data_IF_697833006020
#
_entry.id   IF_697833006020
#
_cell.length_a   1.000
_cell.length_b   1.000
_cell.length_c   1.000
_cell.angle_alpha   90.00
_cell.angle_beta   90.00
_cell.angle_gamma   90.00
#
_symmetry.space_group_name_H-M   'P 1'
#
loop_
_entity.id
_entity.type
_entity.pdbx_description
1 polymer ?
#
# COMPACT_ATOMS: atom_id res chain seq x y z
N UNK A 1 35.11 -25.00 29.47
CA UNK A 1 35.65 -23.54 30.19
C UNK A 1 35.51 -22.80 28.74
N UNK A 2 34.63 -21.86 28.38
CA UNK A 2 34.55 -20.48 28.13
C UNK A 2 33.43 -20.25 28.01
N UNK A 3 33.27 -19.43 28.94
CA UNK A 3 32.01 -18.42 28.51
C UNK A 3 31.67 -17.57 28.18
N UNK A 4 30.53 -17.46 26.36
CA UNK A 4 30.08 -16.40 25.98
C UNK A 4 28.94 -15.40 26.22
N UNK A 5 29.33 -14.23 26.84
CA UNK A 5 28.01 -14.07 26.86
C UNK A 5 27.68 -13.13 26.52
N UNK A 6 26.24 -13.24 25.99
CA UNK A 6 25.37 -12.48 25.25
C UNK A 6 24.97 -11.10 25.68
N UNK A 7 25.26 -9.69 24.93
CA UNK A 7 25.03 -8.38 24.94
C UNK A 7 23.36 -8.50 24.19
N UNK A 8 22.64 -8.30 25.23
CA UNK A 8 21.49 -7.62 24.82
C UNK A 8 21.43 -5.92 24.45
N UNK A 9 21.26 -5.73 23.42
CA UNK A 9 21.00 -4.30 22.94
C UNK A 9 19.60 -3.99 23.43
N UNK A 10 19.44 -3.17 24.02
CA UNK A 10 17.89 -2.66 24.85
C UNK A 10 17.92 -1.28 23.49
N UNK A 11 16.46 -1.55 22.93
CA UNK A 11 15.87 -0.83 22.21
C UNK A 11 15.32 0.22 23.22
N UNK A 12 15.78 1.32 22.84
CA UNK A 12 15.46 2.41 23.49
C UNK A 12 14.16 3.37 23.00
N UNK A 13 12.89 3.45 23.41
CA UNK A 13 11.40 4.21 23.19
C UNK A 13 12.24 5.71 23.35
N UNK A 14 11.89 6.09 22.16
CA UNK A 14 12.15 7.90 22.07
C UNK A 14 10.81 8.34 22.60
N UNK A 15 11.05 9.20 23.51
CA UNK A 15 9.69 9.63 24.02
C UNK A 15 9.53 11.66 23.40
N UNK A 16 8.39 11.74 22.57
CA UNK A 16 8.92 13.19 22.17
C UNK A 16 8.96 13.65 23.26
N UNK A 17 9.95 14.76 23.23
CA UNK A 17 10.20 15.95 24.14
C UNK A 17 10.46 17.34 23.07
N UNK A 18 9.96 18.48 23.28
CA UNK A 18 10.26 19.51 22.43
C UNK A 18 11.23 20.34 23.18
N UNK A 19 11.58 21.56 21.99
CA UNK A 19 12.43 22.16 21.82
C UNK A 19 14.21 21.87 21.63
N UNK A 20 14.84 22.24 21.18
CA UNK A 20 16.12 22.92 21.47
C UNK A 20 15.97 23.63 19.69
N UNK A 21 16.65 25.17 19.71
CA UNK A 21 16.96 25.68 18.67
C UNK A 21 18.50 25.56 17.99
N UNK A 22 18.70 25.05 17.56
CA UNK A 22 19.97 24.88 16.70
C UNK A 22 20.16 26.12 15.18
N UNK A 23 20.51 26.47 15.14
CA UNK A 23 20.56 27.64 13.77
C UNK A 23 21.86 26.57 12.99
N UNK A 24 21.72 25.87 11.81
CA UNK A 24 22.58 25.34 10.95
C UNK A 24 21.67 25.57 9.10
N UNK A 25 22.53 26.54 8.48
CA UNK A 25 22.35 26.08 7.14
C UNK A 25 22.11 24.49 6.72
N UNK A 26 21.31 23.98 6.23
CA UNK A 26 21.10 23.14 5.78
C UNK A 26 19.54 23.61 5.11
N UNK A 27 19.41 22.86 4.10
CA UNK A 27 18.16 23.07 3.95
C UNK A 27 16.80 22.12 4.70
N UNK A 28 15.80 22.81 4.74
CA UNK A 28 14.83 22.37 5.29
C UNK A 28 14.75 21.04 5.18
N UNK A 29 14.76 19.64 5.66
CA UNK A 29 14.33 18.50 5.80
C UNK A 29 12.66 18.64 5.30
N UNK A 30 12.17 18.52 4.58
CA UNK A 30 10.48 18.50 4.38
C UNK A 30 10.19 17.53 5.37
N UNK A 31 9.96 17.06 6.34
CA UNK A 31 9.59 16.34 7.03
C UNK A 31 7.91 15.90 6.53
N UNK A 32 7.91 14.86 5.87
CA UNK A 32 6.41 14.54 5.14
C UNK A 32 5.39 14.27 6.48
N UNK A 33 4.14 15.10 6.23
CA UNK A 33 3.14 14.53 7.27
C UNK A 33 2.00 14.63 5.89
N UNK A 34 1.14 13.75 6.64
CA UNK A 34 -0.22 13.51 6.07
C UNK A 34 -0.74 14.93 6.28
N UNK A 35 -2.11 15.22 5.72
CA UNK A 35 -2.32 16.88 5.23
C UNK A 35 -3.38 16.39 6.60
N UNK A 36 -3.36 18.46 7.23
CA UNK A 36 -4.38 18.33 8.55
C UNK A 36 -5.63 17.53 7.94
N UNK A 37 -6.39 17.53 9.01
CA UNK A 37 -7.82 17.22 8.87
C UNK A 37 -8.29 15.57 9.13
N UNK A 38 -7.36 15.02 9.15
CA UNK A 38 -7.51 13.62 9.46
C UNK A 38 -6.71 13.29 10.94
N UNK A 39 -7.04 11.89 11.45
CA UNK A 39 -5.92 11.13 12.22
C UNK A 39 -5.51 9.75 11.66
N UNK A 40 -4.40 10.23 11.31
CA UNK A 40 -3.42 9.75 10.10
C UNK A 40 -3.35 8.72 10.64
N UNK A 41 -2.89 7.24 10.32
CA UNK A 41 -2.03 6.59 11.21
C UNK A 41 -1.43 5.41 10.10
N UNK A 42 0.09 5.44 9.96
CA UNK A 42 0.37 4.59 9.24
C UNK A 42 0.52 3.19 8.91
N UNK A 43 0.24 2.73 7.51
CA UNK A 43 0.50 0.94 7.58
C UNK A 43 2.00 0.41 6.98
N UNK A 44 2.22 0.11 7.77
CA UNK A 44 3.73 -0.32 8.31
C UNK A 44 3.66 -1.20 6.76
N UNK A 45 2.68 -2.55 6.96
CA UNK A 45 2.65 -3.01 5.89
C UNK A 45 2.90 -2.57 4.58
N UNK A 46 1.96 -1.50 4.13
CA UNK A 46 2.14 -0.68 2.76
C UNK A 46 3.22 0.46 2.54
N UNK A 47 4.45 0.16 3.35
CA UNK A 47 5.30 1.34 3.52
C UNK A 47 6.49 0.59 3.90
N UNK A 48 7.49 1.46 2.82
CA UNK A 48 8.88 1.01 3.25
C UNK A 48 9.89 1.95 2.98
N UNK A 49 11.15 2.30 4.03
CA UNK A 49 11.84 3.37 4.04
C UNK A 49 13.49 3.00 3.56
N UNK A 50 13.55 2.06 3.14
CA UNK A 50 14.41 0.96 2.27
C UNK A 50 15.48 1.43 2.80
N UNK A 51 15.70 1.30 4.12
CA UNK A 51 16.69 1.52 5.09
C UNK A 51 17.73 0.04 5.16
N UNK A 52 17.57 -1.74 4.33
CA UNK A 52 18.25 -2.32 4.16
C UNK A 52 19.48 -2.34 3.12
N UNK A 53 19.88 -3.39 2.81
CA UNK A 53 21.07 -3.60 2.07
C UNK A 53 20.12 -4.15 0.96
N UNK A 54 19.28 -4.65 0.53
CA UNK A 54 18.49 -5.25 -0.78
C UNK A 54 16.77 -5.13 -0.75
N UNK A 55 16.42 -5.38 -1.95
CA UNK A 55 15.01 -5.05 -1.92
C UNK A 55 14.40 -6.10 -1.06
N UNK A 56 13.53 -5.47 -0.65
CA UNK A 56 12.48 -6.13 0.21
C UNK A 56 11.50 -7.23 0.03
N UNK A 57 12.02 -8.51 -0.85
CA UNK A 57 10.82 -9.27 -2.01
C UNK A 57 9.78 -9.83 -1.18
N UNK A 58 9.13 -9.34 -0.19
CA UNK A 58 8.28 -9.70 0.37
C UNK A 58 6.76 -8.13 0.18
N UNK A 59 7.70 -7.07 0.07
CA UNK A 59 7.30 -5.86 -0.29
C UNK A 59 6.83 -5.39 -1.88
N UNK A 60 8.09 -5.94 -2.20
CA UNK A 60 8.35 -5.56 -3.80
C UNK A 60 8.69 -6.57 -4.69
N UNK A 61 8.25 -6.16 -5.69
CA UNK A 61 8.27 -7.43 -7.03
C UNK A 61 9.96 -6.41 -8.01
N UNK A 62 10.98 -7.17 -8.07
CA UNK A 62 11.50 -6.67 -9.05
C UNK A 62 11.62 -6.51 -10.37
N UNK A 63 10.89 -5.64 -11.02
CA UNK A 63 10.15 -5.67 -12.01
C UNK A 63 8.78 -5.06 -12.63
N UNK A 64 7.85 -5.02 -13.38
CA UNK A 64 6.22 -4.94 -13.79
C UNK A 64 6.28 -6.06 -14.43
N UNK A 65 5.17 -6.06 -14.77
CA UNK A 65 4.35 -6.78 -16.07
C UNK A 65 4.44 -6.78 -17.06
N UNK A 66 5.31 -5.79 -17.37
CA UNK A 66 5.79 -5.73 -19.03
C UNK A 66 7.25 -5.50 -19.21
N UNK A 67 8.27 -6.21 -19.90
CA UNK A 67 9.27 -6.32 -20.16
C UNK A 67 10.02 -4.89 -20.45
N UNK A 68 9.21 -3.94 -21.50
CA UNK A 68 9.56 -3.13 -22.32
C UNK A 68 8.99 -1.85 -22.54
N UNK A 69 9.66 -0.40 -22.57
CA UNK A 69 8.90 0.86 -22.41
C UNK A 69 9.83 0.72 -24.35
N UNK A 70 9.33 2.02 -24.85
CA UNK A 70 9.59 2.69 -25.97
C UNK A 70 11.05 1.94 -26.30
N UNK A 71 11.97 2.59 -25.48
CA UNK A 71 13.36 2.40 -26.09
C UNK A 71 14.34 1.96 -24.85
N UNK A 72 13.24 1.26 -23.75
CA UNK A 72 14.30 1.10 -22.27
C UNK A 72 13.62 -0.89 -22.42
N UNK A 73 14.88 -1.83 -22.13
CA UNK A 73 14.10 -2.96 -21.42
C UNK A 73 13.98 -2.94 -20.04
N UNK A 74 13.22 -3.07 -19.27
CA UNK A 74 13.89 -3.45 -18.02
C UNK A 74 14.49 -4.40 -17.31
N UNK A 75 15.04 -4.35 -16.19
CA UNK A 75 16.74 -5.16 -16.40
C UNK A 75 16.48 -5.32 -14.72
N UNK A 76 16.46 -6.36 -14.01
CA UNK A 76 16.52 -6.24 -12.50
C UNK A 76 17.85 -5.98 -11.96
N UNK A 77 18.62 -6.03 -12.85
CA UNK A 77 20.42 -5.32 -12.00
C UNK A 77 20.33 -4.06 -12.00
N UNK A 78 19.09 -3.18 -12.30
CA UNK A 78 19.49 -2.02 -12.47
C UNK A 78 18.14 -1.51 -11.13
N UNK A 79 17.96 -2.44 -10.04
CA UNK A 79 17.17 -2.23 -8.93
C UNK A 79 18.26 -2.43 -8.09
N UNK A 80 18.19 -1.45 -6.84
CA UNK A 80 19.11 -1.48 -5.84
C UNK A 80 18.63 -0.95 -4.61
N UNK A 81 19.21 -1.50 -3.20
CA UNK A 81 18.60 -0.61 -2.62
C UNK A 81 20.19 -0.28 -1.56
N UNK A 82 20.47 1.00 -1.23
CA UNK A 82 21.62 1.38 -1.07
C UNK A 82 21.63 3.09 -0.22
N UNK A 83 22.22 3.28 0.55
CA UNK A 83 22.05 4.41 1.20
C UNK A 83 20.46 5.03 1.71
N UNK A 84 20.29 3.84 1.95
CA UNK A 84 18.48 4.40 2.65
C UNK A 84 17.64 4.79 1.36
N UNK A 85 17.94 4.21 -0.25
CA UNK A 85 17.19 4.51 -1.14
C UNK A 85 16.53 3.31 -1.39
N UNK A 86 15.84 3.04 -2.16
CA UNK A 86 15.42 2.58 -3.64
C UNK A 86 16.31 3.22 -4.70
N UNK A 87 17.05 2.50 -5.08
CA UNK A 87 17.90 2.83 -6.63
C UNK A 87 17.14 2.44 -7.68
N UNK A 88 16.92 3.17 -8.83
CA UNK A 88 16.23 2.60 -9.98
C UNK A 88 17.30 3.05 -10.84
N UNK A 89 18.23 2.66 -11.75
CA UNK A 89 19.24 2.81 -12.55
C UNK A 89 18.88 3.06 -14.04
N UNK A 90 19.20 4.03 -15.04
CA UNK A 90 19.01 4.12 -16.56
C UNK A 90 20.51 3.56 -17.11
N UNK A 91 20.93 2.49 -18.08
CA UNK A 91 21.75 2.76 -18.21
C UNK A 91 21.82 2.28 -19.57
N UNK A 92 22.63 2.72 -21.10
CA UNK A 92 22.99 2.30 -21.92
C UNK A 92 23.70 0.39 -21.64
N UNK A 93 23.00 -0.49 -22.04
CA UNK A 93 23.29 -1.90 -21.86
C UNK A 93 21.98 -3.09 -23.14
N UNK A 94 22.63 -3.22 -23.95
CA UNK A 94 21.53 -4.36 -24.57
C UNK A 94 21.34 -5.18 -23.97
N UNK A 95 19.99 -5.32 -23.63
CA UNK A 95 18.98 -6.25 -23.67
C UNK A 95 17.67 -6.21 -23.77
N UNK A 96 17.07 -7.42 -23.81
CA UNK A 96 15.82 -7.85 -24.17
C UNK A 96 15.42 -6.95 -25.65
N UNK A 97 16.39 -6.98 -26.60
CA UNK A 97 15.64 -6.21 -28.06
C UNK A 97 16.03 -5.31 -27.93
N UNK A 98 16.67 -4.12 -26.62
CA UNK A 98 16.52 -2.78 -26.58
C UNK A 98 18.15 -2.38 -26.24
N UNK A 99 18.42 -1.44 -26.40
CA UNK A 99 19.89 -0.41 -26.69
C UNK A 99 20.42 -0.14 -25.06
N UNK A 100 18.99 0.24 -24.62
CA UNK A 100 19.15 0.97 -23.14
C UNK A 100 18.35 -0.28 -21.95
N UNK A 101 18.27 0.14 -20.57
CA UNK A 101 17.86 -0.58 -19.53
C UNK A 101 17.85 0.64 -18.60
N UNK A 102 16.45 -0.41 -18.07
CA UNK A 102 16.07 0.73 -16.98
C UNK A 102 15.75 -0.16 -15.62
N UNK A 103 15.28 0.66 -14.36
CA UNK A 103 14.89 -0.56 -13.01
C UNK A 103 13.72 0.58 -12.85
N UNK A 104 12.91 -1.00 -12.37
CA UNK A 104 11.69 -0.13 -11.97
C UNK A 104 10.99 -1.62 -11.26
N UNK A 105 9.95 -1.29 -10.06
CA UNK A 105 9.31 -2.00 -9.38
C UNK A 105 8.27 -2.11 -9.17
N UNK A 106 7.46 -3.10 -8.48
CA UNK A 106 5.76 -3.05 -8.58
C UNK A 106 5.71 -3.46 -6.76
N UNK A 107 5.17 -2.93 -6.32
CA UNK A 107 4.61 -3.30 -4.78
C UNK A 107 3.83 -4.49 -4.85
N UNK A 108 4.17 -5.37 -4.00
CA UNK A 108 3.36 -6.89 -3.62
C UNK A 108 2.07 -6.30 -2.88
N UNK A 109 1.55 -5.30 -2.07
CA UNK A 109 1.34 -4.46 -1.39
C UNK A 109 -0.33 -3.38 -1.97
N UNK A 110 -1.20 -3.22 -2.12
CA UNK A 110 -2.09 -2.30 -1.95
C UNK A 110 -2.04 -0.94 -1.33
N UNK A 111 -1.96 -0.08 -1.54
CA UNK A 111 -2.67 1.12 -1.35
C UNK A 111 -4.02 1.41 -1.25
N UNK A 112 -4.57 1.40 -0.07
CA UNK A 112 -6.47 1.21 0.07
C UNK A 112 -6.93 2.39 -0.89
N UNK A 113 -8.02 1.73 -1.34
CA UNK A 113 -8.84 2.98 -2.53
C UNK A 113 -9.23 4.27 -2.05
N UNK A 114 -9.89 4.21 -0.23
CA UNK A 114 -10.39 5.14 0.33
C UNK A 114 -9.89 5.25 1.54
N UNK A 115 -10.11 6.74 2.39
CA UNK A 115 -9.43 7.13 3.31
C UNK A 115 -7.74 7.12 3.53
N UNK A 116 -7.24 7.04 2.39
CA UNK A 116 -6.07 7.09 2.42
C UNK A 116 -4.86 8.04 1.92
N UNK A 117 -3.99 7.77 2.18
CA UNK A 117 -2.51 8.53 1.69
C UNK A 117 -1.58 7.87 1.54
N UNK A 118 -1.19 8.24 0.62
CA UNK A 118 -0.03 7.83 0.19
C UNK A 118 1.06 8.81 -0.14
N UNK A 119 2.54 8.66 0.32
CA UNK A 119 3.04 9.82 0.33
C UNK A 119 4.69 8.90 -0.32
N UNK A 120 5.63 9.88 -1.21
CA UNK A 120 6.66 8.84 -1.60
C UNK A 120 7.45 10.25 -1.84
N UNK A 121 8.65 10.17 -1.47
CA UNK A 121 9.64 11.11 -1.22
C UNK A 121 10.97 10.37 -2.11
N UNK A 122 11.15 11.42 -2.94
CA UNK A 122 11.90 10.69 -4.13
C UNK A 122 13.29 11.87 -4.21
N UNK A 123 13.98 12.19 -5.27
CA UNK A 123 14.82 12.79 -6.08
C UNK A 123 15.13 12.01 -7.56
N UNK A 124 13.90 12.84 -8.58
CA UNK A 124 13.84 12.26 -10.11
C UNK A 124 15.19 12.40 -10.00
N UNK A 125 15.77 11.39 -11.88
CA UNK A 125 16.60 11.36 -12.81
C UNK A 125 17.03 12.62 -12.97
N UNK A 126 17.56 12.86 -13.12
CA UNK A 126 18.43 14.33 -13.73
C UNK A 126 17.77 14.42 -15.20
N UNK A 127 17.06 15.68 -15.47
CA UNK A 127 16.62 16.09 -16.59
C UNK A 127 17.46 15.52 -17.65
N UNK A 128 18.60 15.84 -17.84
CA UNK A 128 19.96 16.12 -19.11
C UNK A 128 19.60 14.56 -19.67
N UNK A 129 19.29 13.63 -18.56
CA UNK A 129 19.38 12.19 -19.20
C UNK A 129 18.02 11.97 -20.16
N UNK A 130 17.46 12.50 -20.16
CA UNK A 130 15.64 12.45 -20.99
C UNK A 130 14.98 11.06 -20.69
N UNK A 131 15.00 10.88 -19.56
CA UNK A 131 14.67 9.47 -19.23
C UNK A 131 13.28 9.87 -17.85
N UNK A 132 12.11 9.50 -18.48
CA UNK A 132 11.35 9.83 -17.46
C UNK A 132 11.41 8.93 -15.89
N UNK A 133 11.42 9.69 -14.85
CA UNK A 133 11.08 9.22 -13.64
C UNK A 133 9.15 9.22 -13.38
N UNK A 134 8.64 7.65 -13.15
CA UNK A 134 7.34 8.03 -12.44
C UNK A 134 6.99 7.44 -11.41
N UNK A 135 6.02 7.37 -10.46
CA UNK A 135 5.56 7.47 -9.43
C UNK A 135 4.29 7.14 -9.23
N UNK A 136 3.75 5.93 -9.85
CA UNK A 136 1.98 5.47 -10.06
C UNK A 136 1.48 4.55 -9.62
N UNK A 137 0.18 4.46 -9.76
CA UNK A 137 -0.70 3.21 -9.08
C UNK A 137 -1.24 2.86 -10.35
N UNK A 138 -1.61 1.25 -10.55
CA UNK A 138 -2.05 0.72 -10.78
C UNK A 138 -2.69 -0.71 -10.32
N UNK A 139 -4.24 -1.25 -10.95
CA UNK A 139 -4.56 -2.64 -10.86
C UNK A 139 -3.98 -3.59 -10.65
N UNK A 140 -4.17 -4.50 -9.91
CA UNK A 140 -3.00 -5.80 -10.09
C UNK A 140 -3.34 -6.45 -11.51
N UNK A 141 -2.52 -7.06 -12.13
CA UNK A 141 -2.70 -7.99 -13.60
C UNK A 141 -3.44 -8.60 -13.66
N UNK A 142 -3.84 -9.36 -11.96
CA UNK A 142 -5.41 -10.24 -11.52
C UNK A 142 -6.61 -9.54 -12.15
N UNK A 143 -6.34 -8.31 -11.76
CA UNK A 143 -7.35 -7.25 -11.88
C UNK A 143 -7.54 -6.32 -13.35
N UNK A 144 -7.01 -6.40 -14.06
CA UNK A 144 -6.72 -6.03 -16.15
C UNK A 144 -8.63 -6.59 -16.31
N UNK A 145 -9.09 -7.14 -16.00
CA UNK A 145 -10.34 -8.00 -16.10
C UNK A 145 -11.54 -6.97 -15.98
N UNK A 146 -11.36 -5.52 -15.03
CA UNK A 146 -11.82 -4.57 -14.59
C UNK A 146 -11.75 -3.83 -15.52
N UNK A 147 -12.97 -3.80 -15.98
CA UNK A 147 -13.48 -2.67 -17.15
C UNK A 147 -13.92 -1.39 -17.17
N UNK A 148 -13.44 -0.49 -16.37
CA UNK A 148 -12.88 0.39 -17.26
C UNK A 148 -11.41 0.41 -15.63
N UNK A 149 -10.12 0.08 -16.42
CA UNK A 149 -9.25 -0.30 -15.51
C UNK A 149 -8.73 1.20 -15.31
N UNK A 150 -8.43 1.75 -14.02
CA UNK A 150 -7.67 3.18 -13.90
C UNK A 150 -6.43 2.97 -13.34
N UNK A 151 -5.51 3.65 -14.02
CA UNK A 151 -4.31 4.14 -13.39
C UNK A 151 -4.33 5.53 -13.07
N UNK A 152 -3.13 5.76 -11.83
CA UNK A 152 -3.09 6.64 -11.33
C UNK A 152 -1.77 7.21 -11.50
N UNK A 153 -1.32 8.21 -11.76
CA UNK A 153 0.01 8.64 -11.81
C UNK A 153 -0.04 9.90 -11.22
N UNK A 154 0.70 10.25 -9.70
CA UNK A 154 1.22 10.73 -8.93
C UNK A 154 2.01 12.08 -9.46
N UNK A 155 3.35 11.06 -9.82
CA UNK A 155 4.24 11.97 -10.60
C UNK A 155 4.68 11.08 -11.57
N UNK A 156 5.01 12.39 -12.80
CA UNK A 156 5.76 11.81 -14.70
C UNK A 156 6.70 12.80 -14.80
N UNK A 157 7.99 12.75 -14.85
CA UNK A 157 8.75 13.84 -15.11
C UNK A 157 8.80 14.35 -16.99
N UNK A 158 7.91 14.64 -17.15
CA UNK A 158 7.76 15.11 -18.83
C UNK A 158 7.59 16.42 -19.10
N UNK A 159 7.50 17.43 -17.48
CA UNK A 159 8.44 18.48 -17.12
C UNK A 159 8.90 18.48 -16.13
N UNK A 160 10.40 19.17 -15.63
CA UNK A 160 10.84 19.61 -14.51
C UNK A 160 10.75 20.33 -13.91
N UNK A 161 9.75 21.11 -14.46
CA UNK A 161 9.52 22.61 -13.76
C UNK A 161 8.03 22.72 -13.11
N UNK A 162 7.40 21.14 -13.23
CA UNK A 162 6.39 20.75 -12.70
C UNK A 162 5.90 19.90 -12.28
N UNK A 163 5.16 19.28 -11.45
CA UNK A 163 4.74 18.35 -11.12
C UNK A 163 3.51 17.99 -11.90
N UNK A 164 3.51 17.11 -12.76
CA UNK A 164 2.62 16.19 -13.79
C UNK A 164 2.13 15.04 -12.80
N UNK A 165 0.45 15.21 -12.72
CA UNK A 165 -0.42 13.97 -11.96
C UNK A 165 -1.26 13.57 -13.50
N UNK A 166 -1.48 12.38 -13.29
CA UNK A 166 -2.59 11.54 -14.40
C UNK A 166 -3.83 10.79 -14.20
N UNK A 167 -4.97 10.87 -14.54
CA UNK A 167 -5.61 10.20 -13.88
C UNK A 167 -5.87 9.07 -15.82
N UNK A 168 -5.75 8.26 -16.18
CA UNK A 168 -5.69 7.11 -16.98
C UNK A 168 -6.86 6.17 -17.05
N UNK A 169 -7.58 5.79 -18.02
CA UNK A 169 -8.87 4.60 -17.89
C UNK A 169 -8.49 3.65 -19.24
N UNK A 170 -8.17 2.68 -18.79
CA UNK A 170 -7.79 1.39 -19.69
C UNK A 170 -9.33 0.99 -19.72
N UNK A 171 -9.10 0.31 -21.30
CA UNK A 171 -10.35 -0.57 -21.41
C UNK A 171 -9.85 -1.80 -21.64
N UNK A 172 -10.56 -3.10 -21.76
CA UNK A 172 -10.01 -4.59 -22.13
C UNK A 172 -9.40 -4.49 -23.69
N UNK A 173 -9.74 -3.55 -24.49
CA UNK A 173 -9.17 -3.27 -25.66
C UNK A 173 -7.88 -2.76 -25.35
N UNK A 174 -6.51 -3.22 -25.44
CA UNK A 174 -5.63 -2.29 -25.44
C UNK A 174 -5.64 -0.80 -26.40
N UNK A 175 -6.41 -0.94 -27.88
CA UNK A 175 -6.54 -0.30 -28.56
C UNK A 175 -6.91 1.36 -27.89
N UNK A 176 -8.28 1.00 -26.92
CA UNK A 176 -9.06 2.17 -26.34
C UNK A 176 -8.83 2.58 -24.73
N UNK A 177 -7.53 3.18 -24.84
CA UNK A 177 -7.10 4.15 -23.91
C UNK A 177 -7.51 5.67 -23.64
N UNK A 178 -8.86 5.40 -22.83
CA UNK A 178 -9.30 6.94 -22.64
C UNK A 178 -8.79 7.57 -21.47
N UNK A 179 -7.73 8.66 -22.01
CA UNK A 179 -8.00 9.04 -21.26
C UNK A 179 -8.94 10.53 -20.88
N UNK A 180 -9.19 9.88 -19.75
CA UNK A 180 -10.15 10.84 -19.23
C UNK A 180 -9.63 11.98 -18.38
N UNK A 181 -8.97 13.19 -18.99
CA UNK A 181 -8.93 14.39 -18.89
C UNK A 181 -8.23 14.90 -17.56
N UNK A 182 -7.58 14.17 -17.14
CA UNK A 182 -7.29 14.82 -15.71
C UNK A 182 -5.72 14.68 -15.37
N UNK A 183 -5.56 15.72 -16.33
CA UNK A 183 -3.91 16.26 -15.79
C UNK A 183 -3.92 17.20 -14.99
N UNK A 184 -3.62 17.15 -13.54
CA UNK A 184 -3.51 17.63 -12.57
C UNK A 184 -2.10 18.24 -12.49
N UNK A 185 -1.68 19.55 -12.65
CA UNK A 185 0.01 20.05 -11.96
C UNK A 185 0.01 21.28 -11.03
N UNK A 186 1.06 21.26 -10.73
CA UNK A 186 1.74 22.21 -9.91
C UNK A 186 3.09 23.03 -10.97
N UNK A 187 2.72 24.12 -11.87
CA UNK A 187 3.90 24.91 -12.23
C UNK A 187 4.37 25.67 -11.30
N UNK A 188 5.66 26.22 -11.91
CA UNK A 188 6.57 27.34 -11.21
C UNK A 188 7.48 26.97 -10.38
N UNK A 189 7.90 25.28 -10.35
CA UNK A 189 8.73 24.73 -9.50
C UNK A 189 10.06 24.81 -10.03
N UNK A 190 11.40 25.06 -9.37
CA UNK A 190 12.27 24.94 -9.72
C UNK A 190 12.34 23.19 -10.30
N UNK A 191 13.61 23.07 -10.59
CA UNK A 191 14.11 21.82 -11.27
C UNK A 191 13.88 20.95 -10.41
N UNK A 192 12.65 19.55 -10.31
CA UNK A 192 12.33 18.83 -9.66
C UNK A 192 13.74 17.32 -9.58
N UNK A 193 14.59 17.63 -10.27
CA UNK A 193 15.82 16.40 -10.22
C UNK A 193 16.71 17.03 -9.71
N UNK A 194 16.62 18.44 -9.04
CA UNK A 194 18.14 19.38 -8.09
C UNK A 194 17.79 18.43 -6.82
N UNK A 195 16.49 17.85 -5.94
CA UNK A 195 17.15 17.34 -5.01
C UNK A 195 15.82 16.57 -4.21
N UNK A 196 15.52 16.36 -3.42
CA UNK A 196 14.58 15.03 -3.01
C UNK A 196 13.49 16.24 -2.46
N UNK A 197 11.72 15.93 -3.25
CA UNK A 197 10.40 15.99 -3.02
C UNK A 197 9.59 14.95 -2.51
N UNK A 198 8.59 15.42 -1.77
CA UNK A 198 7.38 14.44 -1.55
C UNK A 198 6.29 14.34 -2.57
N UNK A 199 6.67 13.23 -2.97
CA UNK A 199 4.99 13.35 -3.56
C UNK A 199 4.20 12.54 -3.27
N UNK A 200 2.34 13.04 -3.22
CA UNK A 200 1.88 12.31 -2.18
C UNK A 200 0.35 12.59 -3.08
N UNK A 201 -0.23 11.27 -3.38
CA UNK A 201 -2.08 11.23 -3.18
C UNK A 201 -2.75 10.74 -1.80
N UNK A 202 -3.94 11.61 -1.77
CA UNK A 202 -4.82 11.42 -0.92
C UNK A 202 -6.11 11.34 -1.14
N UNK A 203 -6.69 9.88 -0.97
CA UNK A 203 -7.93 9.72 -1.62
C UNK A 203 -9.20 9.34 -0.41
N UNK A 204 -10.00 10.66 -0.29
CA UNK A 204 -10.99 10.82 1.05
C UNK A 204 -12.00 11.65 0.62
N UNK A 205 -13.11 11.11 1.25
CA UNK A 205 -14.65 12.35 1.62
C UNK A 205 -14.84 11.98 -0.73
N UNK A 206 -14.74 10.50 -0.93
CA UNK A 206 -15.19 11.08 -2.59
C UNK A 206 -14.15 12.07 -3.42
N UNK A 207 -13.29 12.24 -3.12
CA UNK A 207 -12.30 13.01 -3.51
C UNK A 207 -10.38 12.78 -3.42
N UNK A 208 -10.03 13.26 -4.73
CA UNK A 208 -8.18 12.34 -5.14
C UNK A 208 -7.81 13.95 -4.75
N UNK A 209 -6.40 14.30 -4.31
CA UNK A 209 -5.96 15.39 -3.78
C UNK A 209 -4.39 14.41 -4.11
N UNK A 210 -3.74 15.53 -5.21
CA UNK A 210 -2.01 15.69 -5.12
C UNK A 210 -1.53 16.92 -4.52
N UNK A 211 -0.45 16.19 -3.64
CA UNK A 211 0.15 17.20 -2.97
C UNK A 211 1.73 16.82 -3.17
N UNK A 212 2.39 18.44 -3.58
CA UNK A 212 4.13 18.85 -3.86
C UNK A 212 4.71 18.76 -2.77
N UNK A 213 5.56 18.58 -1.57
CA UNK A 213 6.43 19.02 -0.86
C UNK A 213 4.72 19.25 0.47
N UNK A 214 3.90 18.50 0.65
CA UNK A 214 3.07 18.36 1.42
C UNK A 214 2.18 19.69 1.14
N UNK A 215 2.35 20.15 -0.12
CA UNK A 215 1.30 21.44 -0.52
C UNK A 215 0.12 20.95 -1.61
N UNK A 216 -0.97 21.31 -1.11
CA UNK A 216 -2.05 20.72 -2.53
C UNK A 216 -1.59 21.11 -3.54
N UNK A 217 -1.45 19.97 -4.60
CA UNK A 217 -1.45 20.48 -6.02
C UNK A 217 -2.72 21.02 -7.18
N UNK A 218 -3.47 19.70 -6.76
CA UNK A 218 -4.58 19.57 -7.35
C UNK A 218 -5.52 18.96 -6.41
N UNK A 219 -7.00 18.64 -6.59
CA UNK A 219 -7.99 17.95 -5.76
C UNK A 219 -9.03 17.76 -7.30
N UNK A 220 -9.62 16.64 -7.44
CA UNK A 220 -10.44 16.47 -7.86
C UNK A 220 -11.79 15.49 -7.12
N UNK A 221 -13.12 15.39 -7.68
CA UNK A 221 -14.03 14.84 -7.38
C UNK A 221 -14.25 13.65 -7.66
N UNK A 222 -13.73 12.38 -7.06
CA UNK A 222 -13.50 10.86 -7.65
C UNK A 222 -15.04 10.03 -8.49
N UNK A 223 -16.06 10.94 -7.75
CA UNK A 223 -17.09 10.66 -8.84
C UNK A 223 -17.27 10.94 -10.47
N UNK A 224 -16.79 11.86 -10.85
CA UNK A 224 -16.41 11.94 -11.85
C UNK A 224 -16.01 11.02 -13.27
N UNK A 225 -14.59 10.31 -12.73
CA UNK A 225 -14.04 9.85 -13.52
C UNK A 225 -13.88 8.30 -12.76
N UNK A 226 -14.89 7.75 -11.74
CA UNK A 226 -15.21 6.63 -11.47
C UNK A 226 -13.51 6.08 -11.29
N UNK A 227 -13.61 5.08 -9.99
CA UNK A 227 -12.65 3.75 -9.65
C UNK A 227 -11.01 4.51 -9.06
N UNK A 228 -11.03 5.79 -8.84
CA UNK A 228 -9.95 6.13 -8.46
C UNK A 228 -10.11 5.62 -6.42
N UNK A 229 -11.25 5.17 -6.07
CA UNK A 229 -11.61 4.43 -4.93
C UNK A 229 -11.23 2.80 -4.86
N UNK A 230 -10.78 2.38 -5.94
CA UNK A 230 -9.90 0.84 -6.00
C UNK A 230 -8.71 1.26 -4.58
N UNK A 231 -8.42 0.21 -4.01
CA UNK A 231 -7.07 -0.30 -3.68
C UNK A 231 -6.02 -0.66 -4.70
N UNK A 232 -4.84 -0.16 -5.29
CA UNK A 232 -4.15 -0.07 -6.52
C UNK A 232 -2.63 -0.97 -5.38
N UNK A 233 -1.54 -1.19 -6.47
CA UNK A 233 -1.04 -1.44 -5.94
C UNK A 233 0.56 -0.18 -6.43
N UNK A 234 1.21 0.34 -5.90
CA UNK A 234 2.84 1.25 -6.00
C UNK A 234 3.16 0.20 -7.56
N UNK A 235 3.95 1.62 -8.29
CA UNK A 235 4.83 1.31 -9.25
C UNK A 235 5.80 2.33 -9.15
N UNK A 236 6.70 1.85 -9.34
CA UNK A 236 8.29 3.07 -9.23
C UNK A 236 9.35 2.61 -10.41
N UNK A 237 9.10 3.45 -11.71
CA UNK A 237 9.75 3.31 -12.42
C UNK A 237 10.42 4.61 -13.49
N UNK A 238 11.76 3.57 -14.45
CA UNK A 238 12.34 4.80 -15.12
C UNK A 238 11.71 4.20 -16.13
N UNK A 239 11.30 5.43 -17.62
CA UNK A 239 10.74 4.95 -18.79
C UNK A 239 11.25 5.84 -20.10
N UNK A 240 10.54 5.43 -21.35
CA UNK A 240 11.80 5.99 -22.37
C UNK A 240 10.27 6.26 -23.06
N UNK A 241 9.64 7.33 -22.70
CA UNK A 241 8.56 7.96 -23.49
C UNK A 241 8.91 9.78 -23.88
N UNK A 242 10.54 10.24 -23.49
CA UNK A 242 10.84 11.10 -23.67
C UNK A 242 11.50 11.42 -25.17
N UNK A 243 11.72 10.20 -25.58
CA UNK A 243 12.72 9.64 -26.57
C UNK A 243 13.80 9.30 -26.66
N UNK A 244 15.06 8.92 -27.21
CA UNK A 244 15.71 8.70 -27.09
C UNK A 244 16.63 9.53 -25.55
N UNK A 245 17.46 8.21 -25.16
CA UNK A 245 18.37 8.98 -23.82
C UNK A 245 19.07 9.87 -24.08
N UNK A 246 19.63 10.72 -23.88
CA UNK A 246 20.83 11.37 -23.96
C UNK A 246 22.38 10.77 -23.14
N UNK A 247 22.88 9.58 -24.07
CA UNK A 247 24.12 8.72 -23.31
C UNK A 247 24.31 9.23 -22.34
N UNK A 248 24.96 10.05 -22.74
CA UNK A 248 26.39 10.99 -22.19
C UNK A 248 26.14 11.23 -20.16
N UNK A 249 24.76 11.08 -20.04
CA UNK A 249 24.21 11.09 -18.79
C UNK A 249 24.08 9.98 -18.03
N UNK A 250 24.34 9.10 -18.88
CA UNK A 250 24.05 7.06 -18.09
C UNK A 250 25.35 6.73 -17.84
N UNK A 251 25.10 5.92 -16.78
CA UNK A 251 24.09 5.48 -16.07
C UNK A 251 23.68 6.50 -15.40
N UNK A 252 22.21 7.06 -15.45
CA UNK A 252 21.90 8.09 -14.23
C UNK A 252 20.88 7.22 -13.61
N UNK A 253 20.45 7.92 -12.48
CA UNK A 253 19.95 6.90 -11.10
C UNK A 253 18.28 8.01 -10.65
N UNK A 254 17.20 7.44 -10.47
CA UNK A 254 15.66 7.51 -9.97
C UNK A 254 15.93 7.08 -8.65
N UNK A 255 16.18 8.16 -7.20
CA UNK A 255 16.48 7.70 -5.99
C UNK A 255 15.10 7.43 -5.39
N UNK A 256 14.58 6.55 -4.36
CA UNK A 256 13.21 6.81 -3.59
C UNK A 256 13.65 6.65 -2.17
N UNK A 257 13.72 7.54 -1.42
CA UNK A 257 14.20 7.46 -0.29
C UNK A 257 13.08 6.45 0.91
N UNK A 258 11.62 7.01 0.89
CA UNK A 258 10.61 5.91 1.39
C UNK A 258 9.80 5.84 0.50
N UNK A 259 8.44 4.85 0.95
CA UNK A 259 6.97 5.32 0.43
C UNK A 259 6.37 5.02 2.08
N UNK A 260 5.08 5.59 2.13
CA UNK A 260 4.69 5.58 3.34
C UNK A 260 2.76 5.57 2.82
N UNK A 261 2.25 4.76 3.60
CA UNK A 261 0.86 4.92 3.35
C UNK A 261 0.65 4.64 4.76
N UNK A 262 -0.56 5.51 4.48
CA UNK A 262 -1.79 6.15 5.80
C UNK A 262 -2.72 5.89 5.54
N UNK A 263 -3.29 5.71 6.35
CA UNK A 263 -4.99 5.39 6.50
C UNK A 263 -5.76 6.26 7.55
N UNK A 264 -6.86 6.97 7.20
CA UNK A 264 -7.39 8.26 8.20
C UNK A 264 -8.31 7.40 9.19
N UNK A 265 -8.48 7.03 10.54
CA UNK A 265 -8.90 6.38 11.68
C UNK A 265 -10.34 7.12 11.87
N UNK A 266 -10.50 8.40 11.63
CA UNK A 266 -11.49 9.22 12.12
C UNK A 266 -12.68 8.92 10.62
N UNK A 267 -12.11 8.81 9.87
CA UNK A 267 -13.29 8.35 8.16
C UNK A 267 -14.91 7.58 8.61
N UNK A 268 -14.60 6.99 9.46
CA UNK A 268 -15.95 6.32 9.84
C UNK A 268 -16.14 5.92 11.49
N UNK A 269 -15.41 6.67 12.33
CA UNK A 269 -15.91 6.25 13.72
C UNK A 269 -14.92 4.76 14.12
N UNK A 270 -13.86 4.82 14.40
CA UNK A 270 -13.49 3.19 14.65
C UNK A 270 -14.31 2.77 15.55
N UNK A 271 -14.10 1.07 15.85
CA UNK A 271 -15.49 0.57 16.95
C UNK A 271 -14.08 0.72 18.19
N UNK A 272 -14.68 0.98 19.10
CA UNK A 272 -13.95 1.30 20.43
C UNK A 272 -13.68 -0.51 20.93
N UNK A 273 -12.79 -0.36 21.79
CA UNK A 273 -12.15 -1.63 22.24
C UNK A 273 -13.20 -2.46 23.33
N UNK A 274 -13.67 -3.77 22.48
CA UNK A 274 -15.02 -3.92 23.19
C UNK A 274 -15.55 -5.81 22.36
N UNK A 275 -16.50 -6.16 22.71
CA UNK A 275 -16.76 -7.69 22.43
C UNK A 275 -17.85 -7.23 21.01
N UNK A 276 -17.84 -8.05 20.44
CA UNK A 276 -18.54 -7.83 18.96
C UNK A 276 -18.96 -9.46 18.11
N UNK A 277 -20.24 -9.40 17.28
CA UNK A 277 -20.13 -10.09 16.21
C UNK A 277 -19.36 -9.55 15.04
N UNK A 278 -18.70 -10.26 14.19
CA UNK A 278 -17.72 -9.38 13.05
C UNK A 278 -18.68 -10.28 11.74
N UNK A 279 -19.19 -8.52 11.31
CA UNK A 279 -20.42 -9.54 10.14
C UNK A 279 -19.75 -9.39 8.63
N UNK A 280 -19.72 -10.46 7.79
CA UNK A 280 -19.50 -10.08 6.40
C UNK A 280 -20.71 -9.01 5.78
N UNK A 281 -20.12 -8.26 4.68
CA UNK A 281 -21.15 -7.60 4.51
C UNK A 281 -21.97 -8.06 3.10
N UNK A 282 -21.30 -9.15 3.08
CA UNK A 282 -22.24 -9.83 1.49
C UNK A 282 -22.61 -10.35 1.95
N UNK A 283 -22.31 -11.98 2.55
CA UNK A 283 -23.43 -12.76 2.93
C UNK A 283 -23.86 -12.55 4.54
N UNK A 284 -23.73 -11.71 5.29
CA UNK A 284 -24.16 -11.76 6.27
C UNK A 284 -24.48 -12.57 7.47
N UNK A 285 -22.99 -13.28 7.30
CA UNK A 285 -22.83 -13.90 7.79
C UNK A 285 -21.97 -13.33 8.97
N UNK A 286 -21.43 -14.49 9.75
CA UNK A 286 -20.92 -13.71 11.06
C UNK A 286 -18.93 -14.55 11.29
N UNK A 287 -18.15 -14.54 11.02
CA UNK A 287 -17.01 -14.87 11.54
C UNK A 287 -16.93 -15.84 13.05
N UNK A 288 -16.44 -16.83 12.47
CA UNK A 288 -16.74 -18.15 13.43
C UNK A 288 -15.28 -19.19 13.53
N UNK A 289 -15.26 -19.69 14.94
CA UNK A 289 -14.34 -20.40 15.21
C UNK A 289 -14.68 -21.99 14.86
N UNK A 290 -14.78 -22.33 13.79
CA UNK A 290 -14.74 -23.48 13.14
C UNK A 290 -14.64 -24.93 14.09
N UNK A 291 -14.13 -24.85 15.33
CA UNK A 291 -13.99 -25.52 15.60
C UNK A 291 -12.87 -25.95 17.17
N UNK A 292 -12.31 -26.11 17.83
CA UNK A 292 -11.61 -26.23 19.36
C UNK A 292 -10.04 -26.62 19.18
N UNK A 293 -9.53 -26.56 17.86
CA UNK A 293 -8.02 -26.54 17.65
C UNK A 293 -7.07 -25.67 17.15
N UNK A 294 -6.20 -25.67 17.79
CA UNK A 294 -4.94 -24.60 17.39
C UNK A 294 -4.81 -24.59 15.73
N UNK A 295 -4.70 -23.57 14.94
CA UNK A 295 -4.43 -23.49 13.76
C UNK A 295 -6.09 -23.90 12.81
N UNK A 296 -6.99 -24.00 13.29
CA UNK A 296 -7.98 -24.24 12.52
C UNK A 296 -8.10 -22.73 12.08
N UNK A 297 -8.72 -23.11 10.53
CA UNK A 297 -9.27 -22.26 9.47
C UNK A 297 -10.40 -21.27 10.04
N UNK A 298 -10.36 -19.98 10.64
CA UNK A 298 -11.52 -19.95 10.60
C UNK A 298 -12.67 -20.06 9.27
N UNK A 299 -14.28 -19.86 9.60
CA UNK A 299 -15.12 -20.14 8.70
C UNK A 299 -16.19 -18.85 8.88
N UNK A 300 -17.09 -18.73 8.10
CA UNK A 300 -18.68 -17.94 8.35
C UNK A 300 -20.08 -18.83 8.79
N UNK A 301 -19.97 -18.58 9.48
CA UNK A 301 -21.59 -18.97 10.04
C UNK A 301 -22.94 -17.84 10.16
N UNK A 302 -23.97 -18.74 10.45
CA UNK A 302 -25.00 -17.90 10.70
C UNK A 302 -25.16 -17.05 12.10
N UNK A 303 -25.73 -16.02 12.15
CA UNK A 303 -25.62 -14.73 13.20
C UNK A 303 -26.22 -15.41 14.46
N UNK A 304 -27.54 -16.20 14.31
CA UNK A 304 -28.10 -16.90 15.25
C UNK A 304 -27.78 -17.68 15.92
N UNK A 305 -26.00 -18.63 16.09
CA UNK A 305 -26.25 -19.30 17.05
C UNK A 305 -25.67 -18.86 18.26
N UNK A 306 -25.56 -17.24 18.82
CA UNK A 306 -25.44 -16.87 20.34
C UNK A 306 -24.51 -17.54 20.75
N UNK A 307 -23.47 -18.18 20.05
CA UNK A 307 -22.46 -18.83 20.58
C UNK A 307 -21.40 -17.89 20.75
N UNK A 308 -20.33 -18.31 21.89
CA UNK A 308 -19.19 -17.47 21.98
C UNK A 308 -18.00 -17.92 20.63
N UNK A 309 -18.47 -18.67 20.58
CA UNK A 309 -17.28 -19.13 18.99
C UNK A 309 -17.21 -17.48 17.66
N UNK A 310 -18.93 -16.90 18.06
CA UNK A 310 -18.97 -16.43 16.82
C UNK A 310 -18.08 -15.01 17.81
N UNK A 311 -18.17 -14.42 18.64
CA UNK A 311 -17.86 -13.67 19.14
C UNK A 311 -16.15 -13.27 19.71
N UNK A 312 -15.70 -11.74 19.28
CA UNK A 312 -14.98 -11.59 19.25
C UNK A 312 -14.38 -10.31 20.24
N UNK A 313 -13.16 -10.50 20.63
CA UNK A 313 -13.34 -8.97 21.39
C UNK A 313 -11.82 -8.38 20.68
N UNK A 314 -11.89 -7.21 20.16
CA UNK A 314 -11.48 -6.38 19.49
C UNK A 314 -10.73 -5.67 20.64
N UNK A 315 -9.05 -5.44 20.73
CA UNK A 315 -8.37 -5.03 21.45
C UNK A 315 -7.23 -3.61 20.78
N UNK A 316 -7.85 -2.81 20.55
CA UNK A 316 -6.32 -1.84 19.83
C UNK A 316 -5.25 -1.68 20.49
N UNK A 317 -4.04 -2.22 20.00
CA UNK A 317 -2.56 -1.88 20.58
C UNK A 317 -2.24 -0.58 20.33
N UNK A 318 -0.71 -0.31 21.06
CA UNK A 318 -0.24 1.13 20.68
C UNK A 318 0.30 1.54 19.73
N UNK A 319 0.22 0.68 18.65
CA UNK A 319 1.03 0.50 17.50
C UNK A 319 -0.60 0.90 16.44
N UNK A 320 -1.30 0.96 17.26
CA UNK A 320 -2.90 1.23 16.33
C UNK A 320 -3.33 0.47 15.33
N UNK A 321 -2.97 -1.07 15.49
CA UNK A 321 -3.48 -2.53 15.09
C UNK A 321 -4.37 -2.32 16.41
N UNK A 322 -5.30 -3.92 15.55
CA UNK A 322 -5.81 -4.36 16.37
C UNK A 322 -5.43 -5.75 16.46
N UNK A 323 -5.92 -6.23 17.47
CA UNK A 323 -5.77 -7.77 18.35
C UNK A 323 -7.21 -8.46 18.51
N UNK A 324 -7.64 -9.28 17.72
CA UNK A 324 -9.05 -10.23 17.94
C UNK A 324 -9.34 -11.43 18.34
N UNK A 325 -9.69 -11.47 19.64
CA UNK A 325 -9.54 -12.42 20.31
C UNK A 325 -11.36 -12.95 20.30
N UNK A 326 -10.71 -14.45 19.91
CA UNK A 326 -12.39 -15.57 20.19
C UNK A 326 -12.58 -15.58 21.83
N UNK A 327 -13.51 -15.39 22.26
CA UNK A 327 -14.45 -15.25 23.22
C UNK A 327 -14.87 -16.95 23.87
N UNK A 328 -14.85 -18.26 22.70
CA UNK A 328 -14.97 -19.23 23.27
C UNK A 328 -13.59 -19.96 24.10
N UNK A 329 -12.44 -19.51 23.17
CA UNK A 329 -11.43 -20.73 23.76
C UNK A 329 -10.18 -19.69 23.65
N UNK A 330 -10.43 -18.30 23.57
CA UNK A 330 -9.21 -17.10 23.47
C UNK A 330 -8.23 -17.12 22.61
N UNK A 331 -7.91 -18.01 21.78
CA UNK A 331 -7.20 -17.55 20.45
C UNK A 331 -7.85 -16.52 19.50
N UNK A 332 -6.63 -15.88 18.76
CA UNK A 332 -6.90 -14.85 17.82
C UNK A 332 -6.49 -15.21 16.60
N UNK A 333 -7.72 -14.01 16.00
CA UNK A 333 -7.25 -13.98 14.41
C UNK A 333 -5.77 -13.88 13.83
N UNK A 334 -5.53 -14.83 13.23
CA UNK A 334 -3.75 -15.14 12.70
C UNK A 334 -3.99 -15.26 11.18
N UNK A 335 -2.80 -14.97 10.87
CA UNK A 335 -2.72 -15.24 9.56
C UNK A 335 -1.60 -15.95 9.26
N UNK A 336 -1.33 -16.97 8.84
CA UNK A 336 -0.86 -18.50 8.68
C UNK A 336 0.53 -18.19 7.71
N UNK A 337 2.05 -17.79 9.01
CA UNK A 337 2.70 -17.31 8.24
C UNK A 337 3.64 -18.17 7.74
N UNK A 338 3.31 -19.09 6.73
CA UNK A 338 4.03 -20.02 6.14
C UNK A 338 4.81 -19.32 4.69
N UNK A 339 5.37 -20.26 3.69
CA UNK A 339 5.44 -19.53 2.36
C UNK A 339 4.79 -18.83 1.39
N UNK A 340 3.60 -19.16 1.63
CA UNK A 340 2.12 -18.31 1.38
C UNK A 340 1.75 -16.91 1.66
N UNK A 341 2.52 -16.75 2.99
CA UNK A 341 2.24 -15.44 3.25
C UNK A 341 1.82 -14.18 2.79
N UNK A 342 2.26 -14.20 1.47
CA UNK A 342 1.85 -12.85 0.77
C UNK A 342 0.87 -13.36 -0.33
N UNK A 343 0.72 -14.56 -0.78
CA UNK A 343 -0.74 -15.21 -1.52
C UNK A 343 -1.71 -14.86 -1.38
N UNK A 344 -2.59 -14.71 -2.75
CA UNK A 344 -3.83 -14.79 -2.61
C UNK A 344 -4.60 -16.25 -1.75
N UNK A 345 -5.65 -16.30 -1.00
CA UNK A 345 -6.36 -17.31 -0.58
C UNK A 345 -5.31 -17.79 0.44
N UNK A 346 -4.58 -17.43 1.22
CA UNK A 346 -3.78 -17.85 2.36
C UNK A 346 -4.25 -17.61 3.43
N UNK A 347 -4.92 -18.78 4.09
CA UNK A 347 -5.60 -19.23 5.44
C UNK A 347 -5.32 -18.46 6.48
N UNK A 348 -6.53 -17.92 7.33
CA UNK A 348 -7.11 -17.00 8.60
C UNK A 348 -7.10 -18.20 8.81
N UNK A 349 -6.62 -18.48 10.40
CA UNK A 349 -7.08 -19.32 11.41
C UNK A 349 -7.14 -18.62 12.54
N UNK A 350 -7.56 -19.66 13.76
CA UNK A 350 -7.42 -19.24 15.45
C UNK A 350 -6.45 -20.08 15.51
N UNK A 351 -5.20 -19.25 16.57
CA UNK A 351 -3.99 -19.41 16.72
C UNK A 351 -3.90 -18.82 18.49
N UNK A 352 -3.23 -19.61 19.04
CA UNK A 352 -2.87 -18.57 20.51
C UNK A 352 -1.73 -17.77 20.61
N UNK A 353 -2.13 -16.31 21.32
CA UNK A 353 -1.02 -14.81 21.23
C UNK A 353 0.19 -15.35 21.28
N UNK A 354 0.82 -14.86 20.35
CA UNK A 354 2.35 -14.95 20.14
C UNK A 354 2.91 -13.14 19.76
N UNK A 355 1.85 -12.48 20.02
CA UNK A 355 2.01 -11.12 19.17
C UNK A 355 2.75 -10.72 18.19
N UNK A 356 2.73 -11.85 17.28
CA UNK A 356 3.50 -11.65 15.71
C UNK A 356 2.49 -10.68 15.45
N UNK A 357 2.76 -9.82 13.93
CA UNK A 357 2.06 -9.25 13.11
C UNK A 357 1.47 -9.93 12.20
N UNK A 358 1.36 -11.17 12.30
CA UNK A 358 0.33 -12.08 11.24
C UNK A 358 -0.56 -12.25 12.63
N UNK A 359 -1.25 -11.47 13.81
CA UNK A 359 -1.94 -11.36 14.69
C UNK A 359 -2.48 -10.37 14.83
N UNK A 360 -2.03 -9.31 13.74
CA UNK A 360 -2.56 -7.80 13.80
C UNK A 360 -3.08 -6.98 12.52
N UNK A 361 -3.95 -6.51 13.06
CA UNK A 361 -4.94 -6.05 11.81
C UNK A 361 -4.70 -4.69 11.74
N UNK A 362 -5.31 -3.91 10.61
CA UNK A 362 -5.79 -2.52 10.66
C UNK A 362 -7.15 -2.46 10.27
N UNK A 363 -8.28 -1.76 10.86
CA UNK A 363 -9.44 -1.40 10.64
C UNK A 363 -9.73 -0.04 9.85
N UNK A 364 -9.59 -0.69 8.45
CA UNK A 364 -9.21 0.78 7.22
C UNK A 364 -11.19 0.73 6.91
N UNK A 365 -11.47 1.98 6.78
CA UNK A 365 -13.24 2.22 6.56
C UNK A 365 -13.60 2.27 5.00
N UNK A 366 -14.60 1.69 4.86
CA UNK A 366 -15.01 1.90 3.70
C UNK A 366 -16.24 3.01 3.43
N UNK A 367 -16.43 3.24 1.92
CA UNK A 367 -17.66 4.36 1.76
C UNK A 367 -19.25 3.72 2.33
N UNK A 368 -18.85 2.56 1.95
CA UNK A 368 -20.30 2.10 2.57
C UNK A 368 -20.64 2.22 4.00
N UNK A 369 -19.33 2.82 4.90
CA UNK A 369 -19.40 2.74 6.58
C UNK A 369 -19.20 1.14 7.41
N UNK A 370 -19.09 0.54 6.25
CA UNK A 370 -17.95 -1.12 6.46
C UNK A 370 -16.67 -1.15 6.84
N UNK A 371 -15.98 -2.13 7.23
CA UNK A 371 -14.40 -2.41 7.66
C UNK A 371 -13.74 -3.33 6.67
N UNK A 372 -12.67 -2.95 6.09
CA UNK A 372 -11.69 -4.05 6.08
C UNK A 372 -10.64 -4.05 6.98
N UNK A 373 -10.60 -5.42 7.25
CA UNK A 373 -9.35 -5.85 8.27
C UNK A 373 -8.31 -6.20 7.67
N UNK A 374 -7.43 -5.40 7.53
CA UNK A 374 -6.45 -5.23 7.11
C UNK A 374 -5.04 -5.75 7.50
N UNK A 375 -4.44 -7.14 6.92
CA UNK A 375 -3.33 -8.06 7.86
C UNK A 375 -2.24 -7.09 7.85
N UNK A 376 -1.52 -7.11 9.39
CA UNK A 376 -0.33 -6.00 9.21
C UNK A 376 0.88 -6.55 8.85
N UNK A 377 0.71 -8.02 8.62
CA UNK A 377 1.93 -8.78 8.28
C UNK A 377 2.02 -8.54 6.50
N UNK A 378 1.09 -8.55 5.62
CA UNK A 378 0.67 -9.13 4.53
C UNK A 378 0.18 -7.87 3.75
N UNK A 379 -0.43 -6.68 4.20
CA UNK A 379 -1.10 -5.80 3.29
C UNK A 379 -2.25 -6.37 2.70
N UNK A 380 -3.01 -7.12 2.65
CA UNK A 380 -4.34 -7.96 2.30
C UNK A 380 -5.50 -7.73 3.05
N UNK A 381 -6.25 -8.00 2.74
CA UNK A 381 -7.72 -8.25 3.79
C UNK A 381 -8.50 -9.71 3.53
N UNK A 382 -8.49 -9.85 4.99
CA UNK A 382 -9.93 -10.56 5.72
C UNK A 382 -11.16 -11.14 4.85
N UNK A 383 -10.69 -12.08 4.08
CA UNK A 383 -12.44 -11.97 3.19
C UNK A 383 -13.15 -13.56 3.23
N UNK A 384 -14.08 -13.51 2.58
CA UNK A 384 -14.82 -14.89 2.75
C UNK A 384 -14.11 -15.44 1.03
N UNK A 385 -13.40 -16.80 1.05
CA UNK A 385 -13.00 -17.37 0.21
C UNK A 385 -14.40 -17.29 -1.33
N UNK A 386 -13.57 -16.86 -1.98
CA UNK A 386 -14.78 -16.98 -3.58
C UNK A 386 -16.09 -15.96 -3.03
N UNK A 387 -15.99 -15.33 -2.39
CA UNK A 387 -17.38 -14.06 -2.32
C UNK A 387 -18.56 -15.38 -2.07
N UNK A 388 -18.38 -17.07 -1.18
CA UNK A 388 -19.47 -17.23 -0.96
C UNK A 388 -20.47 -16.94 -0.21
N UNK A 389 -21.76 -17.42 -0.29
CA UNK A 389 -22.68 -17.07 1.05
C UNK A 389 -22.91 -18.20 1.46
N UNK A 390 -22.69 -19.01 0.94
CA UNK A 390 -22.53 -20.96 1.92
C UNK A 390 -22.10 -20.54 3.34
N UNK A 391 -22.89 -21.10 4.60
CA UNK A 391 -22.37 -21.83 5.60
C UNK A 391 -21.10 -23.08 5.65
N UNK A 392 -20.18 -22.41 6.88
CA UNK A 392 -19.12 -23.07 6.77
C UNK A 392 -17.65 -22.45 5.61
N UNK A 393 -18.04 -21.72 4.89
CA UNK A 393 -17.06 -20.86 3.88
C UNK A 393 -15.75 -20.54 4.71
N UNK A 394 -15.05 -20.78 4.24
CA UNK A 394 -13.35 -20.67 4.61
C UNK A 394 -13.11 -19.50 4.62
N UNK A 395 -12.18 -18.30 5.22
CA UNK A 395 -11.93 -17.31 5.59
C UNK A 395 -10.23 -17.30 5.03
N UNK A 396 -10.47 -16.04 3.85
CA UNK A 396 -8.66 -16.60 3.49
C UNK A 396 -8.14 -14.95 3.83
N UNK A 397 -7.17 -14.22 3.54
CA UNK A 397 -6.42 -13.35 2.90
C UNK A 397 -6.48 -13.50 1.76
N UNK A 398 -6.79 -11.83 1.25
CA UNK A 398 -7.31 -11.90 -0.43
C UNK A 398 -6.82 -10.17 -1.11
N UNK A 399 -5.81 -10.01 -1.92
CA UNK A 399 -5.60 -8.49 -2.00
C UNK A 399 -6.70 -7.48 -2.39
N UNK A 400 -6.59 -6.50 -2.00
CA UNK A 400 -7.58 -5.33 -2.04
C UNK A 400 -8.21 -5.34 -3.21
N UNK A 401 -9.21 -5.34 -3.83
CA UNK A 401 -9.87 -5.02 -5.23
C UNK A 401 -11.19 -5.07 -4.40
N UNK A 402 -12.13 -3.11 -5.43
CA UNK A 402 -12.97 -3.15 -5.24
C UNK A 402 -13.55 -4.17 -6.55
N UNK A 403 -14.07 -5.07 -5.79
CA UNK A 403 -15.24 -6.26 -6.35
C UNK A 403 -16.72 -5.81 -6.51
N UNK A 404 -17.62 -5.92 -7.13
CA UNK A 404 -19.29 -5.97 -7.07
C UNK A 404 -19.57 -6.55 -5.49
N UNK A 405 -18.34 -7.56 -5.06
CA UNK A 405 -18.65 -8.65 -3.75
C UNK A 405 -18.05 -7.93 -2.72
N UNK A 406 -18.95 -7.30 -1.55
CA UNK A 406 -18.27 -7.22 -0.53
C UNK A 406 -18.41 -8.03 0.29
N UNK A 407 -17.20 -9.18 0.10
CA UNK A 407 -17.11 -10.09 0.79
C UNK A 407 -15.90 -10.01 1.53
N UNK A 408 -14.91 -9.16 1.46
CA UNK A 408 -13.72 -8.32 2.12
C UNK A 408 -14.15 -7.18 3.07
N UNK A 409 -15.52 -6.61 3.45
CA UNK A 409 -16.19 -5.92 4.02
C UNK A 409 -17.36 -6.52 5.30
N UNK A 410 -16.58 -5.75 6.48
CA UNK A 410 -17.22 -6.46 7.64
C UNK A 410 -17.48 -4.97 8.64
N UNK A 411 -19.05 -5.59 9.08
CA UNK A 411 -19.28 -4.83 10.16
C UNK A 411 -19.23 -5.40 11.79
N UNK A 412 -19.42 -4.35 12.61
CA UNK A 412 -19.20 -4.48 13.88
C UNK A 412 -20.18 -4.58 14.56
N UNK A 413 -20.33 -5.59 14.97
CA UNK A 413 -22.27 -5.34 15.55
C UNK A 413 -21.59 -5.78 17.47
N UNK A 414 -21.87 -4.91 18.21
CA UNK A 414 -21.45 -5.09 19.45
C UNK A 414 -22.40 -6.16 20.13
N UNK A 415 -21.87 -6.85 21.53
CA UNK A 415 -22.51 -7.91 21.81
C UNK A 415 -22.64 -7.50 23.11
N UNK A 416 -23.22 -7.91 24.17
CA UNK A 416 -23.32 -7.57 25.55
C UNK A 416 -22.92 -8.57 25.94
#
# INVERSE_FOLDING_TARGET
MYKKRSEFKKIAAIAVGACGIAYGFGGAEVQAAPPEGGNWTLLPASSDEFDGDCLDENKWTNGIWYDVTTDFAFCPENVSVRDGNLVLTAKKQDYNGKAYTAGAVESKFDVPGTASYVEVRAKALDKKANVLSAIWMQSSPLSFELNPNPEIDIMETFDYTKMTSTIHTWNQSPSLHLQRGTNGWKTGLEDISADYHTYALERREGKMRCYFDGQLAWEKTSREDSFVELSRHMVLSLEGHLGAPEEQYLPGEFLVDYVRTYYDSDFAGLPESGTYQIVNQESKKVLDLSGDQKGIQLRQSSAESGSDSTKWTLTQNADQTWSIQNRADGTYVDLTADSGVTSNGNPVVAYPYHGGTNQRWYLVPTESGTWKLMSALSGKALCVENASLEEGAPIVQWSYEKNEDANDEWTFVPVQ
#
